data_IF_778319605113
#
_entry.id   IF_778319605113
#
_cell.length_a   1.000
_cell.length_b   1.000
_cell.length_c   1.000
_cell.angle_alpha   90.00
_cell.angle_beta   90.00
_cell.angle_gamma   90.00
#
_symmetry.space_group_name_H-M   'P 1'
#
loop_
_entity.id
_entity.type
_entity.pdbx_description
1 polymer ?
#
# COMPACT_ATOMS: atom_id res chain seq x y z
N UNK A 1 -11.37 -45.55 -9.75
CA UNK A 1 -11.62 -44.56 -10.20
C UNK A 1 -10.59 -44.36 -11.44
N UNK A 2 -11.09 -43.18 -12.48
CA UNK A 2 -10.36 -43.06 -13.53
C UNK A 2 -8.82 -42.69 -13.17
N UNK A 3 -7.72 -43.55 -13.49
CA UNK A 3 -6.71 -42.87 -13.26
C UNK A 3 -6.15 -41.84 -14.31
N UNK A 4 -7.39 -41.41 -15.70
CA UNK A 4 -7.21 -40.72 -16.59
C UNK A 4 -7.67 -39.23 -15.39
N UNK A 5 -8.57 -39.13 -15.42
CA UNK A 5 -9.29 -37.78 -14.42
C UNK A 5 -8.83 -37.44 -12.77
N UNK A 6 -7.83 -38.58 -12.24
CA UNK A 6 -7.74 -38.33 -10.94
C UNK A 6 -6.12 -37.78 -11.51
N UNK A 7 -5.37 -38.05 -12.38
CA UNK A 7 -4.08 -37.02 -13.05
C UNK A 7 -4.64 -35.21 -13.17
N UNK A 8 -5.41 -35.57 -14.29
CA UNK A 8 -6.23 -34.69 -14.58
C UNK A 8 -6.35 -33.60 -13.70
N UNK A 9 -7.11 -34.08 -13.00
CA UNK A 9 -8.04 -33.25 -11.46
C UNK A 9 -6.65 -32.68 -10.76
N UNK A 10 -5.66 -33.44 -10.50
CA UNK A 10 -4.30 -32.92 -10.01
C UNK A 10 -3.54 -32.09 -10.51
N UNK A 11 -3.53 -32.45 -12.55
CA UNK A 11 -2.62 -30.74 -12.97
C UNK A 11 -3.70 -30.09 -13.18
N UNK A 12 -4.79 -29.75 -12.60
CA UNK A 12 -5.45 -28.47 -12.79
C UNK A 12 -5.63 -27.96 -11.31
N UNK A 13 -5.27 -28.38 -10.14
CA UNK A 13 -4.72 -27.75 -8.63
C UNK A 13 -3.34 -27.21 -8.89
N UNK A 14 -2.62 -27.56 -9.67
CA UNK A 14 -1.00 -26.99 -9.68
C UNK A 14 -1.11 -26.44 -11.24
N UNK A 15 -2.36 -25.73 -12.05
CA UNK A 15 -2.00 -25.38 -13.18
C UNK A 15 -0.84 -24.27 -13.82
N UNK A 16 -0.46 -23.17 -12.91
CA UNK A 16 0.39 -22.72 -12.81
C UNK A 16 1.59 -23.13 -12.72
N UNK A 17 2.20 -23.62 -12.00
CA UNK A 17 3.49 -24.37 -11.53
C UNK A 17 4.00 -25.81 -12.09
N UNK A 18 2.51 -26.13 -12.69
CA UNK A 18 2.87 -27.72 -13.04
C UNK A 18 3.17 -28.92 -12.07
N UNK A 19 2.76 -30.00 -12.08
CA UNK A 19 3.32 -31.04 -10.88
C UNK A 19 4.28 -31.86 -11.23
N UNK A 20 5.54 -32.22 -10.54
CA UNK A 20 6.62 -33.03 -11.08
C UNK A 20 6.30 -34.08 -11.09
N UNK A 21 7.19 -35.05 -12.23
CA UNK A 21 6.58 -35.96 -12.65
C UNK A 21 7.01 -37.15 -12.09
N UNK A 22 8.11 -36.78 -11.09
CA UNK A 22 8.40 -38.23 -9.94
C UNK A 22 7.41 -37.79 -8.96
N UNK A 23 6.63 -36.99 -8.28
CA UNK A 23 5.73 -37.11 -7.54
C UNK A 23 4.35 -38.49 -8.32
N UNK A 24 4.30 -38.21 -9.35
CA UNK A 24 3.15 -39.19 -9.65
C UNK A 24 3.65 -40.61 -9.20
N UNK A 25 2.57 -41.53 -9.28
CA UNK A 25 3.37 -43.32 -8.24
C UNK A 25 4.15 -44.08 -9.62
N UNK A 26 4.49 -44.52 -8.99
CA UNK A 26 5.83 -45.06 -10.12
C UNK A 26 5.13 -46.42 -10.72
N UNK A 27 3.97 -46.78 -10.99
CA UNK A 27 2.87 -47.87 -11.07
C UNK A 27 3.02 -47.50 -12.62
N UNK A 28 2.96 -48.64 -13.27
CA UNK A 28 3.52 -48.94 -15.03
C UNK A 28 2.13 -48.17 -15.54
N UNK A 29 1.32 -48.90 -14.71
CA UNK A 29 -0.59 -47.91 -15.49
C UNK A 29 -0.72 -46.25 -15.63
N UNK A 30 0.02 -45.90 -14.23
CA UNK A 30 0.40 -44.04 -14.05
C UNK A 30 0.76 -43.58 -15.20
N UNK A 31 2.21 -44.47 -15.32
CA UNK A 31 3.52 -43.69 -16.28
C UNK A 31 2.87 -44.38 -17.96
N UNK A 32 1.79 -44.87 -18.14
CA UNK A 32 1.60 -45.11 -19.42
C UNK A 32 0.29 -44.26 -19.85
N UNK A 33 -0.59 -43.82 -18.85
CA UNK A 33 -1.81 -42.45 -18.61
C UNK A 33 -0.87 -41.48 -18.99
N UNK A 34 0.10 -40.73 -17.98
CA UNK A 34 0.85 -39.79 -18.62
C UNK A 34 1.28 -39.93 -19.83
N UNK A 35 1.84 -40.95 -20.58
CA UNK A 35 2.44 -40.74 -21.98
C UNK A 35 1.41 -40.64 -22.85
N UNK A 36 -0.23 -41.21 -22.21
CA UNK A 36 -1.62 -41.59 -23.41
C UNK A 36 -1.51 -39.88 -23.30
N UNK A 37 -2.22 -39.14 -22.27
CA UNK A 37 -1.96 -37.57 -21.89
C UNK A 37 -1.11 -36.74 -22.82
N UNK A 38 -0.02 -37.35 -22.97
CA UNK A 38 1.26 -36.20 -23.39
C UNK A 38 0.89 -36.22 -24.89
N UNK A 39 0.68 -37.67 -25.29
CA UNK A 39 0.57 -38.05 -26.99
C UNK A 39 -0.82 -37.32 -27.37
N UNK A 40 -1.91 -37.49 -26.44
CA UNK A 40 -2.84 -36.38 -26.96
C UNK A 40 -2.65 -35.25 -26.73
N UNK A 41 -2.02 -35.02 -26.50
CA UNK A 41 -2.14 -32.87 -26.42
C UNK A 41 -2.72 -32.62 -25.25
N UNK A 42 -3.17 -33.35 -24.26
CA UNK A 42 -3.89 -33.04 -23.14
C UNK A 42 -2.51 -32.52 -21.98
N UNK A 43 -1.98 -32.99 -21.86
CA UNK A 43 -0.89 -32.22 -20.67
C UNK A 43 0.52 -32.21 -21.34
N UNK A 44 1.07 -31.12 -21.08
CA UNK A 44 2.89 -31.24 -21.41
C UNK A 44 3.83 -30.88 -20.45
N UNK A 45 5.22 -31.25 -20.82
CA UNK A 45 5.79 -31.38 -20.02
C UNK A 45 6.62 -30.20 -20.25
N UNK A 46 7.44 -29.75 -18.57
CA UNK A 46 8.18 -28.27 -18.44
C UNK A 46 9.64 -28.88 -18.18
N UNK A 47 10.73 -28.91 -18.48
CA UNK A 47 11.93 -28.66 -17.49
C UNK A 47 12.72 -27.95 -16.95
N UNK A 48 12.45 -27.74 -15.78
CA UNK A 48 13.29 -26.84 -14.77
C UNK A 48 14.21 -27.28 -14.30
N UNK A 49 15.26 -27.70 -14.90
CA UNK A 49 16.74 -27.41 -13.94
C UNK A 49 16.86 -28.93 -14.63
N UNK A 50 16.58 -29.51 -13.19
CA UNK A 50 17.18 -31.23 -13.03
C UNK A 50 15.53 -31.90 -12.92
N UNK A 51 15.16 -30.83 -12.96
CA UNK A 51 13.32 -32.19 -12.79
C UNK A 51 12.35 -31.62 -13.98
N UNK A 52 11.82 -32.52 -14.23
CA UNK A 52 10.42 -32.34 -14.98
C UNK A 52 9.52 -32.43 -14.27
N UNK A 53 8.41 -31.24 -14.97
CA UNK A 53 6.91 -30.94 -14.69
C UNK A 53 5.93 -31.23 -15.43
N UNK A 54 4.99 -31.88 -15.04
CA UNK A 54 3.74 -31.72 -16.08
C UNK A 54 2.49 -30.82 -15.84
N UNK A 55 2.21 -30.16 -17.07
CA UNK A 55 1.11 -29.40 -16.80
C UNK A 55 0.40 -29.53 -18.05
N UNK A 56 -0.85 -29.13 -16.99
CA UNK A 56 -2.43 -29.38 -17.97
C UNK A 56 -2.41 -28.65 -19.46
N UNK A 57 -2.79 -28.96 -20.42
CA UNK A 57 -3.41 -28.27 -21.54
C UNK A 57 -4.42 -27.29 -21.20
N UNK A 58 -5.09 -26.35 -22.03
CA UNK A 58 -6.29 -25.77 -22.16
C UNK A 58 -7.04 -27.19 -23.07
N UNK A 59 -6.78 -28.40 -23.60
CA UNK A 59 -7.52 -28.99 -24.01
C UNK A 59 -8.06 -30.05 -22.89
N UNK A 60 -6.81 -30.53 -21.97
CA UNK A 60 -7.06 -31.31 -20.54
C UNK A 60 -7.84 -30.23 -20.30
N UNK A 61 -8.05 -29.48 -19.98
CA UNK A 61 -9.07 -29.08 -19.11
C UNK A 61 -10.46 -29.23 -19.75
N UNK A 62 -10.53 -28.91 -20.61
CA UNK A 62 -11.83 -28.94 -21.26
C UNK A 62 -12.51 -30.82 -21.39
N UNK A 63 -10.97 -31.58 -21.34
CA UNK A 63 -11.43 -32.77 -21.28
C UNK A 63 -11.80 -32.95 -20.25
N UNK A 64 -11.04 -32.91 -18.72
CA UNK A 64 -11.65 -32.91 -17.67
C UNK A 64 -13.00 -32.67 -17.42
N UNK A 65 -13.23 -31.32 -18.21
CA UNK A 65 -14.48 -30.89 -17.55
C UNK A 65 -16.06 -31.74 -18.32
N UNK A 66 -15.87 -32.19 -19.64
CA UNK A 66 -16.58 -33.24 -19.95
C UNK A 66 -17.11 -34.71 -19.65
N UNK A 67 -15.60 -35.13 -19.36
CA UNK A 67 -15.64 -36.75 -18.63
C UNK A 67 -15.74 -36.60 -17.24
N UNK A 68 -15.66 -35.88 -16.90
CA UNK A 68 -15.78 -35.61 -14.94
C UNK A 68 -17.64 -35.18 -14.49
N UNK A 69 -17.52 -35.63 -13.46
CA UNK A 69 -19.45 -35.95 -12.86
C UNK A 69 -19.68 -34.53 -12.28
N UNK A 70 -20.76 -34.32 -11.93
CA UNK A 70 -21.17 -32.84 -11.10
C UNK A 70 -20.77 -32.83 -10.30
N UNK A 71 -20.29 -33.91 -9.20
CA UNK A 71 -19.56 -33.93 -7.31
C UNK A 71 -17.96 -33.48 -7.64
N UNK A 72 -17.35 -34.16 -9.12
CA UNK A 72 -15.79 -33.71 -8.87
C UNK A 72 -15.44 -32.32 -9.63
N UNK A 73 -16.90 -31.94 -10.57
CA UNK A 73 -16.20 -30.34 -10.42
C UNK A 73 -16.74 -29.51 -9.20
N UNK A 74 -18.00 -30.24 -8.75
CA UNK A 74 -18.31 -28.88 -7.17
C UNK A 74 -17.40 -29.67 -6.39
N UNK A 75 -16.63 -30.63 -6.28
CA UNK A 75 -15.28 -30.70 -5.62
C UNK A 75 -13.99 -29.32 -5.50
N UNK A 76 -13.53 -29.97 -6.74
CA UNK A 76 -13.28 -28.31 -7.43
C UNK A 76 -13.06 -27.00 -7.44
N UNK A 77 -14.35 -26.87 -7.89
CA UNK A 77 -15.19 -25.47 -7.47
C UNK A 77 -14.68 -25.53 -5.67
N UNK A 78 -15.27 -25.63 -5.11
CA UNK A 78 -15.43 -25.23 -3.38
C UNK A 78 -14.08 -25.68 -2.99
N UNK A 79 -13.21 -26.59 -3.18
CA UNK A 79 -11.39 -26.29 -2.78
C UNK A 79 -10.81 -24.83 -3.34
N UNK A 80 -11.14 -24.68 -4.47
CA UNK A 80 -10.85 -23.57 -5.01
C UNK A 80 -11.30 -22.27 -4.24
N UNK A 81 -12.02 -21.99 -3.78
CA UNK A 81 -13.22 -21.07 -2.98
C UNK A 81 -12.64 -20.89 -1.78
N UNK A 82 -12.52 -22.16 -1.28
CA UNK A 82 -11.44 -21.95 0.06
C UNK A 82 -10.37 -21.32 0.32
N UNK A 83 -9.49 -21.85 -1.01
CA UNK A 83 -8.09 -21.46 -1.05
C UNK A 83 -8.21 -20.06 -1.26
N UNK A 84 -8.86 -19.36 -2.24
CA UNK A 84 -9.11 -17.93 -2.15
C UNK A 84 -9.62 -17.48 -0.68
N UNK A 85 -10.57 -18.02 0.03
CA UNK A 85 -10.87 -17.10 1.22
C UNK A 85 -9.58 -17.59 2.23
N UNK A 86 -9.13 -18.39 2.14
CA UNK A 86 -7.69 -18.55 3.04
C UNK A 86 -6.92 -17.32 2.79
N UNK A 87 -6.55 -17.12 1.57
CA UNK A 87 -5.49 -15.85 1.21
C UNK A 87 -6.23 -14.77 1.22
N UNK A 88 -7.05 -14.44 1.07
CA UNK A 88 -7.42 -13.28 1.55
C UNK A 88 -7.70 -12.88 3.05
N UNK A 89 -8.30 -13.77 3.82
CA UNK A 89 -8.65 -13.84 5.07
C UNK A 89 -7.11 -13.72 5.66
N UNK A 90 -5.79 -14.63 5.00
CA UNK A 90 -4.03 -13.99 5.17
C UNK A 90 -3.70 -12.14 4.91
N UNK A 91 -4.68 -12.25 3.88
CA UNK A 91 -4.01 -10.71 3.60
C UNK A 91 -4.70 -9.63 4.60
N UNK A 92 -5.89 -9.76 4.65
CA UNK A 92 -6.29 -9.07 5.62
C UNK A 92 -6.01 -9.07 6.90
N UNK A 93 -5.33 -9.99 7.76
CA UNK A 93 -4.55 -10.11 8.93
C UNK A 93 -3.34 -9.17 8.85
N UNK A 94 -2.61 -9.39 7.79
CA UNK A 94 -1.43 -8.56 7.30
C UNK A 94 -1.84 -7.41 7.34
N UNK A 95 -2.89 -6.49 6.63
CA UNK A 95 -3.08 -4.98 6.87
C UNK A 95 -3.54 -4.53 8.46
N UNK A 96 -4.30 -5.42 8.75
CA UNK A 96 -4.63 -5.30 9.86
C UNK A 96 -3.26 -5.02 11.07
N UNK A 97 -2.52 -5.77 11.02
CA UNK A 97 -0.98 -5.85 11.69
C UNK A 97 -0.51 -3.89 11.10
N UNK A 98 -0.56 -4.18 9.66
CA UNK A 98 0.47 -2.57 9.14
C UNK A 98 -0.43 -1.14 9.53
N UNK A 99 -1.69 -1.45 9.76
CA UNK A 99 -2.64 -0.86 10.02
C UNK A 99 -2.17 -0.26 11.76
N UNK A 100 -2.71 -1.27 12.90
CA UNK A 100 -1.72 -1.17 13.85
C UNK A 100 -0.66 -0.38 14.24
N UNK A 101 0.66 -0.77 13.88
CA UNK A 101 2.10 -0.46 13.41
C UNK A 101 1.91 1.09 12.74
N UNK A 102 1.21 1.47 12.08
CA UNK A 102 0.84 2.79 11.83
C UNK A 102 0.29 3.94 12.68
N UNK A 103 -0.95 3.28 13.53
CA UNK A 103 -1.51 4.08 14.40
C UNK A 103 -0.50 3.97 15.82
N UNK A 104 0.51 2.65 16.25
CA UNK A 104 0.98 2.82 17.34
C UNK A 104 2.27 3.99 16.58
N UNK A 105 2.71 4.12 15.51
CA UNK A 105 3.63 5.19 15.11
C UNK A 105 2.91 6.20 15.14
N UNK A 106 1.54 6.63 14.96
CA UNK A 106 0.83 7.80 14.79
C UNK A 106 1.05 8.43 16.37
N UNK A 107 0.64 7.49 17.22
CA UNK A 107 0.16 8.29 19.01
C UNK A 107 2.45 8.31 19.36
N UNK A 108 3.10 7.93 18.78
CA UNK A 108 4.24 8.04 18.92
C UNK A 108 4.72 9.77 18.82
N UNK A 109 4.50 9.92 17.04
CA UNK A 109 4.29 11.10 16.72
C UNK A 109 3.88 12.15 17.71
N UNK A 110 2.53 12.64 18.06
CA UNK A 110 1.99 12.91 19.43
C UNK A 110 2.93 13.23 20.39
N UNK A 111 3.88 13.25 20.26
CA UNK A 111 4.63 14.41 21.30
C UNK A 111 3.90 15.86 21.25
N UNK A 112 3.11 16.26 22.49
CA UNK A 112 3.12 17.53 22.34
C UNK A 112 4.13 18.75 21.47
N UNK A 113 3.57 18.74 20.36
CA UNK A 113 4.61 19.90 19.79
C UNK A 113 4.36 21.37 20.13
N UNK A 114 5.57 22.02 21.13
CA UNK A 114 4.92 23.36 21.58
C UNK A 114 5.03 23.81 19.93
N UNK A 115 3.89 24.03 19.44
CA UNK A 115 3.53 24.77 18.38
C UNK A 115 4.46 26.14 18.02
N UNK A 116 4.15 27.20 18.98
CA UNK A 116 5.21 28.59 19.78
C UNK A 116 6.44 28.15 18.90
N UNK A 117 6.98 26.99 19.72
CA UNK A 117 8.58 26.93 19.65
C UNK A 117 9.42 26.76 18.43
N UNK A 118 8.23 25.91 17.71
CA UNK A 118 8.42 25.41 16.33
C UNK A 118 8.24 26.49 15.16
N UNK A 119 7.21 27.42 15.10
CA UNK A 119 6.95 28.58 14.46
C UNK A 119 8.11 29.43 14.52
N UNK A 120 8.92 29.55 15.78
CA UNK A 120 9.75 30.66 16.03
C UNK A 120 11.01 29.76 14.68
N UNK A 121 11.28 28.55 15.23
CA UNK A 121 12.62 28.00 14.77
C UNK A 121 12.51 27.78 13.08
N UNK A 122 11.05 27.59 12.72
CA UNK A 122 10.65 27.90 11.23
C UNK A 122 11.13 29.07 10.61
N UNK A 123 10.64 30.65 11.60
CA UNK A 123 10.71 31.72 11.27
C UNK A 123 12.17 32.04 11.10
N UNK A 124 13.24 31.24 12.10
CA UNK A 124 14.36 31.92 11.96
C UNK A 124 15.10 31.27 11.00
N UNK A 125 14.85 30.12 10.53
CA UNK A 125 15.80 29.37 9.47
C UNK A 125 15.12 30.08 7.90
N UNK A 126 13.81 30.48 7.62
CA UNK A 126 13.17 31.43 6.84
C UNK A 126 13.61 32.44 6.21
N UNK A 127 14.02 33.34 7.74
CA UNK A 127 14.35 34.50 7.81
C UNK A 127 15.88 34.85 7.60
N UNK A 128 16.73 33.86 7.71
CA UNK A 128 18.21 33.85 7.54
C UNK A 128 18.58 33.30 6.30
N UNK A 129 17.64 32.61 5.69
CA UNK A 129 18.10 31.71 4.27
C UNK A 129 17.05 32.54 3.18
N UNK A 130 15.70 31.97 3.09
CA UNK A 130 15.10 31.84 1.67
C UNK A 130 14.69 33.79 1.77
N UNK A 131 14.27 34.59 3.17
CA UNK A 131 13.81 35.42 2.86
C UNK A 131 14.53 36.87 3.99
N UNK A 132 15.75 36.30 3.50
CA UNK A 132 16.79 37.29 4.20
C UNK A 132 16.48 38.44 3.39
N UNK A 133 16.35 38.83 2.48
CA UNK A 133 16.19 40.06 1.62
C UNK A 133 14.93 40.72 2.40
N UNK A 134 14.61 40.83 2.88
CA UNK A 134 13.04 41.07 3.47
C UNK A 134 13.21 41.82 5.39
N UNK A 135 14.34 41.61 5.43
CA UNK A 135 14.89 42.49 7.02
C UNK A 135 14.19 41.74 8.33
N UNK A 136 13.89 40.46 7.78
CA UNK A 136 12.95 39.35 9.35
C UNK A 136 11.61 39.40 8.98
N UNK A 137 10.98 40.27 7.67
CA UNK A 137 9.27 39.57 7.48
C UNK A 137 9.64 38.15 6.60
N UNK A 138 9.25 37.28 6.83
CA UNK A 138 8.97 36.09 7.05
C UNK A 138 7.17 35.84 6.19
N UNK A 139 7.14 35.28 4.85
CA UNK A 139 5.52 35.33 4.00
C UNK A 139 4.80 33.96 5.73
N UNK A 140 3.57 34.64 5.99
CA UNK A 140 3.23 33.39 6.87
C UNK A 140 2.55 32.53 6.47
N UNK A 141 2.11 32.11 5.01
CA UNK A 141 1.53 30.53 4.54
C UNK A 141 3.41 29.82 4.05
N UNK A 142 4.46 30.40 3.68
CA UNK A 142 5.54 29.34 3.82
C UNK A 142 6.20 29.22 5.44
N UNK A 143 5.76 29.99 6.39
CA UNK A 143 5.60 29.14 7.83
C UNK A 143 4.77 28.24 7.72
N UNK A 144 3.28 28.56 7.83
CA UNK A 144 2.47 27.49 7.99
C UNK A 144 2.97 26.08 6.93
N UNK A 145 3.18 26.49 5.48
CA UNK A 145 3.39 25.26 4.64
C UNK A 145 4.49 24.04 5.28
N UNK A 146 5.23 25.14 5.59
CA UNK A 146 6.83 24.16 6.65
C UNK A 146 6.58 23.59 7.85
N UNK A 147 5.21 23.84 8.42
CA UNK A 147 5.28 22.84 9.80
C UNK A 147 3.66 22.39 9.36
N UNK A 148 2.83 22.12 8.37
CA UNK A 148 2.39 21.23 8.02
C UNK A 148 3.08 19.92 6.87
N UNK A 149 4.03 20.48 6.59
CA UNK A 149 4.95 19.49 6.06
C UNK A 149 6.03 18.65 6.87
N UNK A 150 6.49 19.40 7.80
CA UNK A 150 7.30 18.66 8.81
C UNK A 150 6.93 18.42 10.40
N UNK A 151 5.38 18.37 10.55
CA UNK A 151 4.83 17.93 11.80
C UNK A 151 3.53 17.46 11.53
N UNK A 152 2.97 17.89 10.44
CA UNK A 152 1.61 17.43 10.31
C UNK A 152 0.35 18.13 10.94
N UNK A 153 0.64 19.42 11.16
CA UNK A 153 -0.23 20.35 12.17
C UNK A 153 -1.27 20.95 11.12
N UNK A 154 -2.53 21.25 11.41
CA UNK A 154 -3.25 21.58 11.03
C UNK A 154 -3.30 23.32 10.73
N UNK A 155 -3.80 23.76 9.25
CA UNK A 155 -3.37 25.29 9.04
C UNK A 155 -4.29 25.94 10.41
N UNK A 156 -5.40 25.33 10.74
CA UNK A 156 -6.33 26.22 11.63
C UNK A 156 -5.40 26.37 12.89
N UNK A 157 -4.74 25.08 13.47
CA UNK A 157 -4.03 25.32 14.95
C UNK A 157 -2.67 25.80 14.56
N UNK A 158 -2.04 26.12 13.85
CA UNK A 158 -0.95 26.67 13.07
C UNK A 158 -1.76 28.81 13.44
N UNK A 159 -2.25 28.71 12.70
CA UNK A 159 -3.06 30.20 12.37
C UNK A 159 -3.60 30.69 13.60
N UNK A 160 -3.79 30.01 14.55
CA UNK A 160 -3.98 29.78 16.01
C UNK A 160 -3.12 30.28 16.74
N UNK A 161 -2.15 29.53 16.79
CA UNK A 161 -0.90 30.25 17.65
C UNK A 161 -0.25 30.83 16.71
N UNK A 162 -0.05 31.38 15.58
CA UNK A 162 0.76 32.67 14.90
C UNK A 162 -0.16 33.63 15.73
N UNK A 163 -1.63 34.01 15.73
CA UNK A 163 -2.37 34.85 16.30
C UNK A 163 -2.09 35.11 17.92
N UNK A 164 -2.26 34.08 18.58
CA UNK A 164 -1.82 34.01 20.36
C UNK A 164 -0.35 34.75 20.03
N UNK A 165 0.18 34.44 19.38
CA UNK A 165 1.88 35.08 19.28
C UNK A 165 2.16 36.52 19.09
N UNK A 166 1.00 37.12 18.17
CA UNK A 166 0.49 38.10 17.87
C UNK A 166 -0.18 39.30 19.22
N UNK A 167 -1.19 38.44 20.01
CA UNK A 167 -1.50 39.13 21.06
C UNK A 167 -0.89 38.86 22.36
N UNK A 168 0.14 38.34 22.22
CA UNK A 168 1.09 38.60 23.48
C UNK A 168 2.54 39.48 23.13
N UNK A 169 2.04 39.77 21.92
CA UNK A 169 3.29 40.93 20.96
C UNK A 169 4.65 40.21 20.96
N UNK A 170 4.97 39.03 20.65
CA UNK A 170 6.18 38.62 20.37
C UNK A 170 6.28 38.38 19.20
N UNK A 171 4.94 38.23 18.15
CA UNK A 171 5.71 39.07 16.57
C UNK A 171 4.15 40.17 16.09
N UNK A 172 4.65 40.83 14.64
CA UNK A 172 4.02 42.03 14.65
C UNK A 172 4.28 41.47 13.08
N UNK A 173 2.51 41.98 12.64
CA UNK A 173 2.17 41.63 11.14
C UNK A 173 2.37 42.59 10.60
N UNK A 174 2.77 42.53 9.03
CA UNK A 174 2.33 43.46 7.89
C UNK A 174 1.60 42.53 7.06
N UNK A 175 1.03 43.68 6.01
CA UNK A 175 0.27 43.72 4.95
C UNK A 175 1.87 43.69 4.08
N UNK A 176 1.09 42.95 3.21
CA UNK A 176 1.88 42.77 1.49
C UNK A 176 1.04 42.52 0.55
N UNK A 177 1.74 42.11 -0.54
CA UNK A 177 1.11 42.06 -2.00
C UNK A 177 0.01 40.99 -1.69
N UNK A 178 -0.56 40.67 -3.07
CA UNK A 178 -1.73 40.06 -3.05
C UNK A 178 -1.22 38.56 -3.32
N UNK A 179 0.14 38.49 -4.44
CA UNK A 179 0.43 37.09 -4.59
C UNK A 179 1.06 36.17 -4.06
N UNK A 180 1.00 36.63 -2.45
CA UNK A 180 2.09 35.39 -1.40
C UNK A 180 1.23 34.20 -0.69
N UNK A 181 -0.12 34.74 -0.60
CA UNK A 181 -1.38 34.15 0.65
C UNK A 181 -1.16 35.11 2.07
N UNK A 182 -2.73 34.84 2.52
CA UNK A 182 -2.98 35.77 3.44
C UNK A 182 -3.25 34.56 4.50
N UNK A 183 -2.94 35.48 5.54
CA UNK A 183 -3.41 35.25 7.21
C UNK A 183 -4.87 35.96 7.43
N UNK A 184 -6.15 35.84 7.65
CA UNK A 184 -7.27 36.32 7.53
C UNK A 184 -7.20 36.55 8.89
N UNK A 185 -7.19 37.24 10.30
CA UNK A 185 -7.64 37.52 10.98
C UNK A 185 -8.99 37.40 11.78
N UNK A 186 -9.62 37.37 13.06
CA UNK A 186 -11.17 37.02 13.36
C UNK A 186 -11.69 38.68 12.53
N UNK A 187 -11.23 39.56 12.30
CA UNK A 187 -11.45 41.49 12.04
C UNK A 187 -11.30 41.20 10.74
N UNK A 188 -10.97 40.28 10.20
CA UNK A 188 -11.33 40.08 8.82
C UNK A 188 -9.81 40.73 7.91
N UNK A 189 -9.18 41.42 8.46
CA UNK A 189 -7.73 42.00 8.12
C UNK A 189 -6.88 40.79 7.76
N UNK A 190 -5.86 41.14 6.58
CA UNK A 190 -5.25 40.05 5.68
C UNK A 190 -4.12 40.15 6.34
N UNK A 191 -2.94 39.60 6.67
CA UNK A 191 -1.64 40.04 7.11
C UNK A 191 -0.96 39.10 5.95
N UNK A 192 0.09 39.31 5.44
CA UNK A 192 0.94 38.41 4.58
C UNK A 192 2.06 38.16 5.18
N UNK A 193 2.98 39.16 5.63
CA UNK A 193 4.10 38.76 6.49
C UNK A 193 3.94 38.72 8.74
N UNK A 194 4.96 38.04 8.88
CA UNK A 194 5.18 38.11 10.33
C UNK A 194 6.85 38.35 10.44
N UNK A 195 6.79 38.88 11.50
CA UNK A 195 8.28 39.59 12.00
C UNK A 195 8.56 39.00 13.86
N UNK A 196 9.12 38.11 14.27
CA UNK A 196 9.43 38.43 15.59
C UNK A 196 10.05 39.29 16.29
N UNK A 197 9.94 40.27 17.79
CA UNK A 197 10.37 41.04 18.23
C UNK A 197 11.50 40.24 18.75
N UNK A 198 12.51 41.58 18.82
CA UNK A 198 13.73 40.91 19.72
C UNK A 198 13.86 41.14 21.03
#
# INVERSE_FOLDING_TARGET
MDSKLEILKKLIEFKVDGYPKSKFGRSETIKSQIAQLLKDGLIKEKKVKNKIFVQITEKGEIEFIKESSVDQKLELINQNLNNIKESLESNLDMIKKILESLLEKSKEISKEIDIDSEIYKVYKELSNATYSYLKGLVPIPSITSSLIHKFNVSEKDIHRAIYELYLKGDVIFEMGDKKEGNLETPDGKKYYYLRFKK
#
